data_IF_291993800422
#
_entry.id   IF_291993800422
#
_cell.length_a   1.000
_cell.length_b   1.000
_cell.length_c   1.000
_cell.angle_alpha   90.00
_cell.angle_beta   90.00
_cell.angle_gamma   90.00
#
_symmetry.space_group_name_H-M   'P 1'
#
loop_
_entity.id
_entity.type
_entity.pdbx_description
1 polymer ?
#
# COMPACT_ATOMS: atom_id res chain seq x y z
N UNK A 1 -6.55 -16.07 -55.91
CA UNK A 1 -6.66 -15.36 -54.57
C UNK A 1 -6.95 -14.71 -53.86
N UNK A 2 -7.72 -15.62 -53.14
CA UNK A 2 -8.93 -15.62 -52.10
C UNK A 2 -7.97 -15.94 -50.71
N UNK A 3 -6.97 -16.47 -50.74
CA UNK A 3 -6.69 -17.22 -49.59
C UNK A 3 -5.28 -16.31 -49.09
N UNK A 4 -4.77 -15.39 -49.42
CA UNK A 4 -3.67 -14.71 -48.94
C UNK A 4 -4.35 -13.73 -48.10
N UNK A 5 -5.51 -13.08 -48.11
CA UNK A 5 -5.79 -12.24 -47.18
C UNK A 5 -6.40 -12.57 -45.87
N UNK A 6 -6.60 -14.14 -45.67
CA UNK A 6 -7.03 -14.69 -44.58
C UNK A 6 -6.24 -14.42 -43.43
N UNK A 7 -4.79 -14.64 -43.97
CA UNK A 7 -3.88 -14.71 -43.13
C UNK A 7 -2.88 -12.81 -42.11
N UNK A 8 -3.45 -12.38 -43.24
CA UNK A 8 -2.34 -10.62 -42.70
C UNK A 8 -3.40 -9.88 -41.29
N UNK A 9 -4.84 -10.65 -41.63
CA UNK A 9 -5.89 -10.16 -40.48
C UNK A 9 -5.89 -10.10 -39.10
N UNK A 10 -5.28 -11.23 -38.41
CA UNK A 10 -4.75 -11.80 -37.48
C UNK A 10 -3.17 -11.18 -36.60
N UNK A 11 -2.19 -10.86 -37.90
CA UNK A 11 -1.24 -10.30 -37.36
C UNK A 11 -1.37 -8.72 -37.46
N UNK A 12 -2.57 -7.92 -38.27
CA UNK A 12 -2.45 -6.28 -38.35
C UNK A 12 -3.17 -6.19 -36.61
N UNK A 13 -4.35 -7.28 -36.40
CA UNK A 13 -5.05 -7.02 -34.96
C UNK A 13 -4.51 -7.08 -33.84
N UNK A 14 -3.21 -8.29 -33.94
CA UNK A 14 -1.99 -8.66 -33.28
C UNK A 14 -0.64 -7.04 -32.74
N UNK A 15 -0.41 -7.08 -33.94
CA UNK A 15 0.14 -5.28 -33.74
C UNK A 15 -0.41 -4.10 -33.26
N UNK A 16 -1.56 -4.50 -33.65
CA UNK A 16 -2.38 -2.77 -33.12
C UNK A 16 -2.58 -3.01 -31.87
N UNK A 17 -2.87 -4.72 -31.16
CA UNK A 17 -3.18 -4.64 -29.96
C UNK A 17 -1.78 -4.47 -29.19
N UNK A 18 -0.64 -4.69 -29.78
CA UNK A 18 0.60 -4.77 -28.99
C UNK A 18 0.66 -2.93 -29.14
N UNK A 19 0.78 -2.12 -30.11
CA UNK A 19 0.69 -0.74 -30.14
C UNK A 19 0.01 0.01 -29.28
N UNK A 20 -1.17 -0.63 -29.10
CA UNK A 20 -2.26 0.35 -28.29
C UNK A 20 -1.90 0.29 -26.71
N UNK A 21 -1.63 -1.04 -26.43
CA UNK A 21 -1.03 -1.45 -25.18
C UNK A 21 0.40 -1.18 -24.88
N UNK A 22 1.22 -0.79 -25.27
CA UNK A 22 2.68 0.25 -25.23
C UNK A 22 2.18 1.53 -25.07
N UNK A 23 1.08 1.69 -25.82
CA UNK A 23 1.18 3.55 -25.79
C UNK A 23 0.30 4.01 -24.63
N UNK A 24 -0.40 3.15 -24.17
CA UNK A 24 -1.11 3.46 -22.47
C UNK A 24 -0.33 2.82 -21.62
N UNK A 25 0.64 2.09 -21.66
CA UNK A 25 1.82 1.54 -20.73
C UNK A 25 2.97 3.03 -20.86
N UNK A 26 3.32 3.71 -21.53
CA UNK A 26 3.90 5.11 -21.83
C UNK A 26 3.15 6.24 -20.91
N UNK A 27 1.77 6.42 -20.80
CA UNK A 27 0.72 7.50 -20.92
C UNK A 27 1.30 7.33 -19.67
N UNK A 28 0.67 6.17 -19.05
CA UNK A 28 0.36 5.80 -17.29
C UNK A 28 2.20 5.98 -16.71
N UNK A 29 2.85 5.65 -17.15
CA UNK A 29 4.23 6.17 -16.75
C UNK A 29 4.46 7.50 -16.18
N UNK A 30 4.51 8.14 -17.93
CA UNK A 30 4.17 9.98 -17.88
C UNK A 30 3.80 10.69 -16.98
N UNK A 31 2.67 10.14 -16.68
CA UNK A 31 1.77 10.58 -15.22
C UNK A 31 2.36 10.34 -13.87
N UNK A 32 2.78 9.01 -13.47
CA UNK A 32 3.36 8.82 -12.28
C UNK A 32 4.32 9.57 -12.11
N UNK A 33 5.36 9.68 -13.59
CA UNK A 33 6.84 10.65 -13.35
C UNK A 33 6.81 12.67 -13.03
N UNK A 34 5.13 12.81 -13.83
CA UNK A 34 4.49 13.70 -13.56
C UNK A 34 4.39 14.51 -11.94
N UNK A 35 3.67 13.38 -11.49
CA UNK A 35 3.19 13.21 -9.96
C UNK A 35 4.74 13.14 -8.98
N UNK A 36 5.76 12.32 -9.34
CA UNK A 36 6.26 12.52 -8.84
C UNK A 36 7.25 13.69 -8.82
N UNK A 37 7.30 14.33 -9.95
CA UNK A 37 8.11 15.42 -9.69
C UNK A 37 7.59 16.95 -8.79
N UNK A 38 6.54 16.63 -8.18
CA UNK A 38 5.38 17.08 -7.62
C UNK A 38 5.36 17.23 -6.33
N UNK A 39 6.48 15.75 -5.69
CA UNK A 39 6.44 15.04 -4.43
C UNK A 39 6.25 16.31 -3.51
N UNK A 40 7.59 17.16 -3.76
CA UNK A 40 7.69 17.89 -2.41
C UNK A 40 6.57 18.98 -2.26
N UNK A 41 5.80 19.43 -3.05
CA UNK A 41 5.13 20.25 -3.01
C UNK A 41 3.49 19.77 -2.18
N UNK A 42 3.33 18.42 -1.85
CA UNK A 42 2.39 17.03 -0.99
C UNK A 42 2.91 17.20 0.25
N UNK A 43 4.29 16.52 0.04
CA UNK A 43 4.63 17.19 1.47
C UNK A 43 4.85 18.48 1.83
N UNK A 44 5.70 19.40 1.47
CA UNK A 44 4.88 20.67 2.25
C UNK A 44 3.43 20.78 2.63
N UNK A 45 2.33 20.80 1.75
CA UNK A 45 0.92 20.54 2.01
C UNK A 45 1.08 20.12 3.88
N UNK A 46 1.35 18.57 3.65
CA UNK A 46 1.11 17.66 4.84
C UNK A 46 1.95 18.31 5.99
N UNK A 47 3.69 19.02 5.60
CA UNK A 47 4.19 19.46 6.86
C UNK A 47 3.03 20.86 7.05
N UNK A 48 2.75 21.73 6.23
CA UNK A 48 2.07 22.83 6.88
C UNK A 48 0.72 22.11 7.46
N UNK A 49 -0.08 21.54 7.72
CA UNK A 49 -1.29 20.82 8.45
C UNK A 49 -0.62 20.45 9.62
N UNK A 50 0.50 20.02 9.91
CA UNK A 50 1.17 19.32 11.43
C UNK A 50 2.11 20.64 11.84
N UNK A 51 2.25 21.48 10.75
CA UNK A 51 2.65 22.78 12.08
C UNK A 51 1.83 23.87 12.47
N UNK A 52 0.31 23.29 11.80
CA UNK A 52 -0.77 23.87 12.80
C UNK A 52 -1.42 23.26 13.36
N UNK A 53 -1.20 21.65 13.86
CA UNK A 53 -1.83 21.05 14.38
C UNK A 53 -0.94 21.63 15.74
N UNK A 54 0.36 21.46 15.50
CA UNK A 54 1.66 21.55 16.61
C UNK A 54 1.70 22.94 17.14
N UNK A 55 1.02 23.87 16.48
CA UNK A 55 0.73 25.39 17.66
C UNK A 55 -0.78 25.30 18.31
N UNK A 56 -1.40 24.18 17.99
CA UNK A 56 -2.44 24.03 18.76
C UNK A 56 -2.14 23.51 19.93
N UNK A 57 -1.25 22.99 20.36
CA UNK A 57 -0.78 22.28 21.44
C UNK A 57 -0.32 23.39 22.91
N UNK A 58 0.13 24.11 22.50
CA UNK A 58 0.57 25.30 23.55
C UNK A 58 -0.86 25.95 23.83
N UNK A 59 -1.94 25.60 23.17
CA UNK A 59 -3.12 26.29 24.16
C UNK A 59 -4.39 25.28 24.70
N UNK A 60 -3.49 23.91 24.31
CA UNK A 60 -4.52 22.71 24.61
C UNK A 60 -4.99 22.73 25.89
N UNK A 61 -6.04 22.39 26.86
CA UNK A 61 -6.36 21.76 28.16
C UNK A 61 -6.12 19.94 27.76
N UNK A 62 -6.58 20.00 27.14
CA UNK A 62 -6.37 18.39 26.97
C UNK A 62 -6.22 17.82 25.17
N UNK A 63 -4.62 17.76 25.59
CA UNK A 63 -3.98 17.57 24.10
C UNK A 63 -4.55 16.29 23.38
N UNK A 64 -4.70 15.21 23.78
CA UNK A 64 -5.11 13.85 23.22
C UNK A 64 -5.62 14.17 21.60
N UNK A 65 -6.48 14.96 21.29
CA UNK A 65 -7.24 15.10 20.10
C UNK A 65 -6.07 15.61 19.22
N UNK A 66 -5.21 16.28 19.61
CA UNK A 66 -4.11 16.93 18.81
C UNK A 66 -3.14 15.60 18.64
N UNK A 67 -2.39 15.07 20.01
CA UNK A 67 -2.25 14.19 19.21
C UNK A 67 -2.29 12.88 18.56
N UNK A 68 -3.79 12.43 18.53
CA UNK A 68 -4.56 11.64 17.45
C UNK A 68 -3.97 11.92 15.92
N UNK A 69 -4.58 13.78 16.02
CA UNK A 69 -4.63 14.50 14.56
C UNK A 69 -3.28 14.64 14.18
N UNK A 70 -2.33 14.57 15.01
CA UNK A 70 -1.02 14.43 14.84
C UNK A 70 -0.28 13.25 14.28
N UNK A 71 -0.93 11.72 15.28
CA UNK A 71 -0.42 10.70 14.83
C UNK A 71 -1.02 10.29 13.39
N UNK A 72 -2.48 10.51 12.79
CA UNK A 72 -2.83 10.72 11.39
C UNK A 72 -2.03 11.33 10.60
N UNK A 73 -1.30 12.08 10.65
CA UNK A 73 -0.90 13.16 9.92
C UNK A 73 0.86 12.19 9.46
N UNK A 74 1.17 11.44 10.74
CA UNK A 74 2.18 11.30 11.04
C UNK A 74 2.15 9.19 10.42
N UNK A 75 1.36 8.35 10.66
CA UNK A 75 1.25 7.26 10.92
C UNK A 75 1.94 6.76 9.10
N UNK A 76 1.70 6.85 8.61
CA UNK A 76 2.61 6.91 6.89
C UNK A 76 3.19 7.18 6.26
N UNK A 77 3.81 8.57 6.89
CA UNK A 77 4.66 9.90 6.43
C UNK A 77 6.22 9.48 7.58
N UNK A 78 6.20 9.01 8.85
CA UNK A 78 7.33 9.02 9.22
C UNK A 78 7.13 8.25 10.76
N UNK A 79 7.71 7.09 10.97
CA UNK A 79 7.34 6.58 11.69
C UNK A 79 8.04 6.46 13.19
N UNK A 80 8.70 6.91 13.44
CA UNK A 80 9.47 7.69 15.28
C UNK A 80 8.52 8.40 15.23
N UNK A 81 8.18 9.47 14.61
CA UNK A 81 7.18 10.23 15.11
C UNK A 81 5.63 10.18 15.41
N UNK A 82 5.42 8.90 14.70
CA UNK A 82 4.09 8.47 15.03
C UNK A 82 4.07 7.58 15.82
N UNK A 83 5.24 6.88 16.19
CA UNK A 83 5.08 6.30 17.99
C UNK A 83 5.29 7.04 18.99
N UNK A 84 6.16 8.53 18.78
CA UNK A 84 5.83 9.12 19.40
C UNK A 84 4.52 9.70 20.17
N UNK A 85 3.84 10.09 18.93
CA UNK A 85 2.45 10.71 19.24
C UNK A 85 1.73 9.72 20.04
N UNK A 86 1.53 8.37 19.63
CA UNK A 86 1.08 7.45 20.49
C UNK A 86 1.64 7.26 21.77
N UNK A 87 2.52 7.01 22.50
CA UNK A 87 2.90 6.96 23.52
C UNK A 87 2.52 8.64 24.10
N UNK A 88 2.04 9.46 23.57
CA UNK A 88 2.00 10.44 23.94
C UNK A 88 0.04 10.49 24.60
N UNK A 89 -0.43 10.03 23.47
CA UNK A 89 -1.85 9.77 23.19
C UNK A 89 -2.21 8.87 24.38
N UNK A 90 -1.33 7.61 24.81
CA UNK A 90 -1.44 6.55 25.67
C UNK A 90 -0.95 7.15 27.00
N UNK A 91 0.20 7.78 27.65
CA UNK A 91 -0.19 8.77 28.44
C UNK A 91 -0.67 9.54 28.69
N UNK A 92 -1.44 10.86 28.05
CA UNK A 92 -3.01 11.65 28.21
C UNK A 92 -4.13 10.69 28.86
N UNK A 93 -3.98 9.81 27.85
CA UNK A 93 -5.27 8.36 28.37
C UNK A 93 -5.54 8.32 29.83
N UNK A 94 -3.82 7.56 29.90
CA UNK A 94 -3.86 7.61 31.35
C UNK A 94 -4.12 8.47 32.85
N UNK A 95 -3.47 9.69 32.61
CA UNK A 95 -4.21 10.83 32.85
C UNK A 95 -5.62 11.25 33.08
N UNK A 96 -6.53 11.07 32.26
CA UNK A 96 -7.82 11.27 31.84
C UNK A 96 -8.44 10.18 32.50
N UNK A 97 -7.95 8.97 32.69
CA UNK A 97 -8.44 8.16 33.28
C UNK A 97 -9.62 7.29 32.47
N UNK A 98 -9.54 7.18 31.42
CA UNK A 98 -10.30 6.88 30.00
C UNK A 98 -9.79 5.66 29.83
N UNK A 99 -10.69 4.45 29.94
CA UNK A 99 -9.74 3.26 29.05
C UNK A 99 -10.01 2.94 27.57
N UNK A 100 -11.06 3.44 26.52
CA UNK A 100 -11.56 3.56 25.70
C UNK A 100 -10.24 4.85 25.21
N UNK A 101 -10.01 5.89 25.52
CA UNK A 101 -8.20 6.26 25.13
C UNK A 101 -7.24 5.38 25.00
N UNK A 102 -7.42 4.85 25.95
CA UNK A 102 -6.67 3.87 26.67
C UNK A 102 -6.31 2.85 25.14
N UNK A 103 -7.19 2.12 24.81
CA UNK A 103 -7.37 1.47 24.01
C UNK A 103 -7.37 2.00 22.22
N UNK A 104 -7.42 3.10 22.39
CA UNK A 104 -7.24 3.71 20.90
C UNK A 104 -6.18 3.70 20.98
N UNK A 105 -5.11 4.67 21.50
CA UNK A 105 -3.86 5.08 21.82
C UNK A 105 -2.99 3.36 21.56
N UNK A 106 -3.54 2.56 22.02
CA UNK A 106 -2.59 1.00 22.29
C UNK A 106 -2.73 0.85 20.67
N UNK A 107 -4.56 0.98 20.12
CA UNK A 107 -4.42 0.47 18.59
C UNK A 107 -3.63 1.46 17.43
N UNK A 108 -3.80 2.34 17.79
CA UNK A 108 -2.69 3.42 17.06
C UNK A 108 -1.44 3.06 16.95
N UNK A 109 -0.92 2.80 17.94
CA UNK A 109 0.58 2.26 18.24
C UNK A 109 0.67 0.18 17.64
N UNK A 110 -0.14 -0.31 17.78
CA UNK A 110 -0.42 -1.55 16.68
C UNK A 110 0.36 -0.75 15.63
N UNK A 111 -0.76 -0.46 14.89
CA UNK A 111 -0.58 0.27 13.44
C UNK A 111 0.51 0.48 13.15
N UNK A 112 1.19 1.49 14.13
CA UNK A 112 3.15 1.88 13.81
C UNK A 112 3.84 0.58 13.65
N UNK A 113 3.97 -0.22 14.41
CA UNK A 113 4.43 -1.71 14.65
C UNK A 113 4.43 -2.51 13.61
N UNK A 114 2.94 -2.56 13.12
CA UNK A 114 2.61 -3.45 12.29
C UNK A 114 2.95 -2.30 10.98
N UNK A 115 3.37 -1.44 11.02
CA UNK A 115 3.59 -0.96 9.31
C UNK A 115 5.23 -0.41 9.30
N UNK A 116 5.44 -0.65 10.67
CA UNK A 116 7.38 -0.88 10.62
C UNK A 116 8.02 -2.43 10.59
N UNK A 117 7.30 -3.29 10.52
CA UNK A 117 7.50 -4.26 10.37
C UNK A 117 7.51 -5.59 11.74
N UNK A 118 6.99 -4.72 13.03
CA UNK A 118 7.59 -5.37 14.42
C UNK A 118 6.06 -6.15 14.40
N UNK A 119 5.98 -7.10 14.08
CA UNK A 119 5.19 -7.91 13.91
C UNK A 119 4.41 -8.76 15.51
N UNK A 120 5.94 -9.02 16.03
CA UNK A 120 5.77 -9.69 17.54
C UNK A 120 5.06 -8.47 18.54
N UNK A 121 5.36 -7.58 18.11
CA UNK A 121 5.11 -6.27 19.31
C UNK A 121 3.80 -5.96 18.75
N UNK A 122 3.30 -5.56 17.64
CA UNK A 122 2.19 -5.56 17.10
C UNK A 122 1.22 -6.71 17.76
N UNK A 123 1.55 -7.66 17.88
CA UNK A 123 0.59 -9.41 18.14
C UNK A 123 0.34 -8.72 19.60
N UNK A 124 1.58 -8.97 20.38
CA UNK A 124 1.52 -8.92 21.95
C UNK A 124 0.28 -7.84 22.20
N UNK A 125 0.72 -6.54 21.40
CA UNK A 125 -0.62 -5.58 22.43
C UNK A 125 -1.73 -5.97 21.75
N UNK A 126 -1.91 -6.28 20.20
CA UNK A 126 -3.59 -6.59 19.97
C UNK A 126 -3.98 -7.80 21.02
N UNK A 127 -3.19 -8.81 20.93
CA UNK A 127 -3.70 -9.73 22.21
C UNK A 127 -3.62 -9.51 23.26
N UNK A 128 -3.16 -7.98 23.63
CA UNK A 128 -4.39 -7.71 25.49
C UNK A 128 -4.99 -6.75 25.06
N UNK A 129 -5.24 -6.12 24.26
CA UNK A 129 -6.58 -5.11 23.66
C UNK A 129 -7.49 -5.93 23.55
N UNK A 130 -7.50 -7.28 23.13
CA UNK A 130 -8.98 -8.00 23.73
C UNK A 130 -9.30 -8.53 24.99
N UNK A 131 -8.79 -8.16 25.61
CA UNK A 131 -9.47 -8.06 26.85
C UNK A 131 -10.08 -6.55 27.56
N UNK A 132 -9.95 -5.53 26.73
CA UNK A 132 -10.60 -4.25 26.74
C UNK A 132 -11.47 -4.14 25.68
N UNK A 133 -12.00 -5.09 24.35
CA UNK A 133 -12.88 -4.95 23.55
C UNK A 133 -13.79 -6.18 24.46
N UNK A 134 -15.04 -6.30 25.06
CA UNK A 134 -15.77 -6.89 25.31
C UNK A 134 -17.05 -6.43 24.81
N UNK A 135 -18.07 -7.36 24.40
CA UNK A 135 -19.22 -6.70 24.06
C UNK A 135 -20.15 -5.78 25.30
N UNK A 136 -19.60 -6.32 26.66
CA UNK A 136 -19.88 -5.11 27.83
C UNK A 136 -19.11 -4.32 28.19
N UNK A 137 -17.50 -3.90 27.96
CA UNK A 137 -16.83 -3.20 28.24
C UNK A 137 -16.86 -1.66 26.84
N UNK A 138 -16.49 -2.38 25.96
CA UNK A 138 -16.45 -1.26 24.60
C UNK A 138 -16.51 -2.42 23.04
N UNK A 139 -17.47 -1.53 23.01
CA UNK A 139 -17.37 -2.50 21.65
C UNK A 139 -16.38 -1.77 20.51
N UNK A 140 -15.68 -3.21 19.45
CA UNK A 140 -14.41 -3.24 18.98
C UNK A 140 -15.24 -2.27 17.79
N UNK A 141 -14.16 -1.11 17.19
CA UNK A 141 -14.06 -0.28 16.33
C UNK A 141 -13.89 -0.83 14.70
N UNK A 142 -14.18 -0.48 13.80
CA UNK A 142 -13.53 -0.91 12.45
C UNK A 142 -12.28 -1.04 12.34
N UNK A 143 -11.67 0.14 12.64
CA UNK A 143 -10.33 0.20 13.02
C UNK A 143 -9.39 -1.01 13.69
N UNK A 144 -10.40 -1.61 14.52
CA UNK A 144 -9.67 -2.98 15.28
C UNK A 144 -9.86 -3.99 14.36
N UNK A 145 -10.99 -4.10 14.15
CA UNK A 145 -10.94 -5.56 13.00
C UNK A 145 -9.57 -5.37 11.74
N UNK A 146 -10.29 -3.98 11.03
CA UNK A 146 -8.99 -4.02 9.43
C UNK A 146 -7.52 -4.35 10.11
N UNK A 147 -7.38 -3.31 11.71
CA UNK A 147 -5.98 -3.86 11.79
C UNK A 147 -5.47 -5.13 11.95
N UNK A 148 -6.00 -5.96 13.20
CA UNK A 148 -6.15 -7.13 13.19
C UNK A 148 -5.55 -8.10 12.20
N UNK A 149 -7.16 -7.93 11.21
CA UNK A 149 -6.74 -8.40 10.06
C UNK A 149 -5.78 -8.25 9.51
N UNK A 150 -5.21 -7.12 9.39
CA UNK A 150 -4.16 -6.86 8.25
C UNK A 150 -2.50 -7.72 9.61
N UNK A 151 -2.53 -7.45 10.15
CA UNK A 151 -1.35 -7.75 11.02
C UNK A 151 -1.53 -9.51 10.59
N UNK A 152 -2.82 -9.95 10.85
CA UNK A 152 -2.37 -12.04 10.51
C UNK A 152 -2.44 -12.01 9.22
N UNK A 153 -2.75 -10.72 8.06
CA UNK A 153 -2.45 -11.37 6.53
C UNK A 153 -0.83 -11.29 6.22
N UNK A 154 -0.24 -10.28 6.70
CA UNK A 154 1.04 -9.68 6.88
C UNK A 154 2.20 -10.60 7.06
N UNK A 155 1.56 -11.41 8.50
CA UNK A 155 1.76 -13.06 9.07
C UNK A 155 2.21 -13.97 8.56
N UNK A 156 1.04 -14.30 7.22
CA UNK A 156 0.32 -15.42 6.40
C UNK A 156 1.86 -15.11 5.33
N UNK A 157 1.42 -13.92 4.62
CA UNK A 157 2.25 -13.81 3.46
C UNK A 157 4.01 -13.51 4.13
N UNK A 158 4.28 -13.18 5.39
CA UNK A 158 5.74 -13.68 5.45
C UNK A 158 6.25 -15.05 5.76
N UNK A 159 5.48 -15.55 6.74
CA UNK A 159 5.61 -17.26 6.92
C UNK A 159 5.28 -18.16 5.93
N UNK A 160 4.20 -18.21 5.38
CA UNK A 160 3.91 -19.02 4.02
C UNK A 160 3.45 -20.28 4.46
N UNK A 161 3.42 -21.43 3.29
CA UNK A 161 3.34 -22.67 4.26
C UNK A 161 2.01 -23.05 4.68
N UNK A 162 2.10 -24.07 5.73
CA UNK A 162 0.90 -24.22 6.66
C UNK A 162 0.25 -23.08 7.22
N UNK A 163 1.18 -22.37 7.67
CA UNK A 163 0.69 -20.97 8.67
C UNK A 163 0.36 -19.97 8.09
N UNK A 164 0.05 -19.72 6.42
CA UNK A 164 -0.17 -19.22 5.41
C UNK A 164 -1.94 -19.13 5.24
N UNK A 165 -2.49 -20.70 5.71
CA UNK A 165 -3.80 -21.08 5.74
C UNK A 165 -4.39 -20.12 6.79
N UNK A 166 -3.58 -20.68 8.14
CA UNK A 166 -3.82 -20.78 9.36
C UNK A 166 -4.46 -18.73 9.58
N UNK A 167 -3.32 -18.29 9.52
CA UNK A 167 -3.59 -16.73 9.89
C UNK A 167 -4.32 -15.93 8.80
N UNK A 168 -4.28 -16.31 7.12
CA UNK A 168 -5.54 -16.10 6.51
C UNK A 168 -7.02 -16.27 6.77
N UNK A 169 -6.99 -17.39 7.86
CA UNK A 169 -8.07 -18.16 8.11
C UNK A 169 -8.50 -17.18 9.65
N UNK A 170 -7.85 -17.00 9.98
CA UNK A 170 -8.08 -16.11 11.48
C UNK A 170 -8.02 -14.35 11.22
N UNK A 171 -7.13 -14.07 10.37
CA UNK A 171 -7.85 -12.63 9.13
C UNK A 171 -8.95 -12.11 8.40
N UNK A 172 -9.72 -13.62 8.03
CA UNK A 172 -11.03 -13.27 7.33
C UNK A 172 -12.08 -13.22 8.56
N UNK A 173 -11.80 -14.29 9.50
CA UNK A 173 -12.87 -14.00 10.41
C UNK A 173 -12.82 -12.73 11.56
N UNK A 174 -11.37 -11.86 11.53
CA UNK A 174 -12.30 -10.38 11.86
C UNK A 174 -12.82 -9.45 10.91
N UNK A 175 -12.45 -9.68 9.57
CA UNK A 175 -13.07 -9.26 8.46
C UNK A 175 -14.40 -9.45 8.24
N UNK A 176 -14.71 -10.85 8.97
CA UNK A 176 -16.00 -11.37 8.87
C UNK A 176 -17.01 -9.97 9.92
N UNK A 177 -16.51 -10.30 10.94
CA UNK A 177 -17.25 -9.02 12.03
C UNK A 177 -17.32 -7.93 11.59
N UNK A 178 -16.68 -6.93 11.22
CA UNK A 178 -16.98 -6.21 10.55
C UNK A 178 -18.01 -6.13 9.56
N UNK A 179 -18.05 -6.96 8.10
CA UNK A 179 -19.22 -7.35 7.59
C UNK A 179 -20.85 -7.38 8.05
N UNK A 180 -20.68 -8.48 9.23
CA UNK A 180 -21.59 -8.64 9.74
C UNK A 180 -22.49 -7.25 10.88
N UNK A 181 -21.49 -6.38 11.06
CA UNK A 181 -21.94 -5.88 11.61
C UNK A 181 -22.06 -4.32 10.90
N UNK A 182 -21.86 -4.47 9.67
CA UNK A 182 -22.15 -3.28 8.73
C UNK A 182 -23.45 -3.98 7.66
N UNK A 183 -23.30 -2.83 6.70
CA UNK A 183 -24.63 -2.39 5.65
C UNK A 183 -24.00 -2.20 4.89
N UNK A 184 -24.91 -2.72 3.19
CA UNK A 184 -24.23 -2.18 2.06
C UNK A 184 -24.32 -0.99 1.88
N UNK A 185 -24.83 -0.51 2.56
CA UNK A 185 -24.92 1.33 2.50
C UNK A 185 -23.78 1.79 3.19
N UNK A 186 -23.09 0.80 3.86
CA UNK A 186 -21.94 1.57 4.95
C UNK A 186 -21.44 1.12 3.79
N UNK A 187 -20.82 1.64 3.00
CA UNK A 187 -19.98 1.41 1.39
C UNK A 187 -18.58 0.96 2.00
N UNK A 188 -17.39 1.79 2.31
CA UNK A 188 -16.43 1.42 2.91
C UNK A 188 -16.37 0.09 3.41
N UNK A 189 -17.00 0.09 4.86
CA UNK A 189 -17.02 -0.67 6.32
C UNK A 189 -17.75 -2.08 5.68
N UNK A 190 -18.52 -2.06 4.85
CA UNK A 190 -19.32 -3.36 4.09
C UNK A 190 -17.85 -4.43 2.98
N UNK A 191 -17.71 -3.24 1.73
CA UNK A 191 -17.11 -3.89 0.79
C UNK A 191 -15.84 -3.83 1.12
N UNK A 192 -14.90 -3.02 1.80
CA UNK A 192 -13.35 -3.40 1.84
C UNK A 192 -12.97 -4.89 2.54
N UNK A 193 -13.63 -4.92 4.30
CA UNK A 193 -13.74 -6.10 4.20
C UNK A 193 -14.13 -7.08 3.33
N UNK A 194 -15.24 -7.16 2.90
CA UNK A 194 -15.59 -8.59 2.14
C UNK A 194 -14.37 -8.74 0.89
N UNK A 195 -13.82 -7.33 0.06
CA UNK A 195 -13.13 -7.26 -1.05
C UNK A 195 -11.91 -8.08 -0.07
N UNK A 196 -11.42 -7.63 0.65
CA UNK A 196 -10.32 -8.40 1.61
C UNK A 196 -10.20 -10.22 1.88
N UNK A 197 -11.39 -10.31 2.63
CA UNK A 197 -11.80 -12.06 2.39
C UNK A 197 -11.73 -12.49 0.94
N UNK A 198 -12.75 -12.44 0.30
CA UNK A 198 -12.72 -12.94 -0.95
C UNK A 198 -11.37 -13.06 -1.85
N UNK A 199 -10.45 -11.35 -2.02
CA UNK A 199 -9.47 -11.51 -2.19
C UNK A 199 -8.48 -13.17 -1.41
N UNK A 200 -8.36 -13.20 -0.15
CA UNK A 200 -7.54 -14.30 0.06
C UNK A 200 -8.03 -16.03 0.04
N UNK A 201 -9.22 -15.77 -0.30
CA UNK A 201 -10.04 -16.78 -0.76
C UNK A 201 -9.32 -17.26 -2.41
N UNK A 202 -8.50 -16.10 -2.96
CA UNK A 202 -8.67 -16.08 -4.58
C UNK A 202 -10.20 -16.25 -5.35
N UNK A 203 -10.62 -15.31 -4.95
CA UNK A 203 -12.10 -14.76 -5.90
C UNK A 203 -12.00 -13.41 -6.17
N UNK A 204 -11.39 -13.66 -7.29
CA UNK A 204 -10.13 -12.53 -7.96
C UNK A 204 -11.44 -11.05 -8.45
N UNK A 205 -12.49 -11.92 -9.26
CA UNK A 205 -13.55 -11.27 -9.91
C UNK A 205 -14.74 -10.32 -8.89
N UNK A 206 -15.39 -11.34 -7.93
CA UNK A 206 -15.93 -10.58 -6.99
C UNK A 206 -15.12 -9.56 -6.05
N UNK A 207 -14.06 -9.89 -5.46
CA UNK A 207 -13.14 -8.85 -4.66
C UNK A 207 -13.01 -7.96 -5.12
N UNK A 208 -12.01 -7.47 -6.91
CA UNK A 208 -12.11 -6.52 -7.52
C UNK A 208 -13.81 -5.54 -7.48
N UNK A 209 -14.40 -6.02 -7.74
CA UNK A 209 -16.06 -5.98 -8.06
C UNK A 209 -16.47 -4.90 -6.42
N UNK A 210 -16.07 -5.57 -5.02
CA UNK A 210 -16.65 -5.12 -3.85
C UNK A 210 -15.19 -3.76 -3.50
N UNK A 211 -13.87 -4.07 -4.24
CA UNK A 211 -13.03 -2.91 -3.97
C UNK A 211 -13.25 -1.66 -4.91
N UNK A 212 -14.13 -2.01 -5.80
CA UNK A 212 -14.78 -0.36 -6.75
C UNK A 212 -15.63 0.02 -6.33
N UNK A 213 -17.03 -0.99 -5.51
CA UNK A 213 -17.46 -0.30 -4.84
C UNK A 213 -17.23 0.51 -3.51
N UNK A 214 -16.02 -0.25 -2.74
CA UNK A 214 -15.82 0.73 -1.71
C UNK A 214 -14.68 1.96 -2.01
N UNK A 215 -14.54 2.30 -3.57
CA UNK A 215 -13.73 3.77 -4.06
C UNK A 215 -14.92 4.45 -4.24
N UNK A 216 -15.78 4.50 -4.31
CA UNK A 216 -17.16 4.93 -4.56
C UNK A 216 -17.25 5.74 -3.77
N UNK A 217 -17.40 5.35 -2.29
CA UNK A 217 -17.10 5.96 -0.65
C UNK A 217 -16.81 7.71 -0.56
N UNK A 218 -18.19 8.49 -0.45
CA UNK A 218 -17.10 9.69 -0.27
C UNK A 218 -16.26 9.42 1.43
N UNK A 219 -16.31 9.17 1.77
CA UNK A 219 -15.50 9.06 2.99
C UNK A 219 -14.06 7.91 2.90
N UNK A 220 -13.88 7.60 2.03
CA UNK A 220 -12.52 7.06 1.05
C UNK A 220 -11.37 8.18 0.61
N UNK A 221 -10.51 8.12 1.70
CA UNK A 221 -9.19 9.41 1.51
C UNK A 221 -8.51 8.95 0.20
N UNK A 222 -7.68 9.51 -0.24
CA UNK A 222 -6.38 9.35 -1.21
C UNK A 222 -5.42 7.89 -0.57
N UNK A 223 -5.31 8.10 0.84
CA UNK A 223 -4.74 6.74 1.60
C UNK A 223 -5.52 5.79 1.14
N UNK A 224 -6.67 5.48 1.24
CA UNK A 224 -7.49 4.29 1.35
C UNK A 224 -7.54 4.03 -0.78
N UNK A 225 -7.60 5.24 -1.17
CA UNK A 225 -7.55 4.67 -2.82
C UNK A 225 -6.25 4.11 -3.17
N UNK A 226 -5.34 4.39 -2.39
CA UNK A 226 -3.94 3.49 -2.79
C UNK A 226 -3.94 2.26 -2.65
N UNK A 227 -4.96 2.28 -1.00
CA UNK A 227 -4.53 0.58 -0.78
C UNK A 227 -5.84 -0.29 -1.82
N UNK A 228 -6.97 0.13 -2.06
CA UNK A 228 -7.59 -0.80 -2.89
C UNK A 228 -7.05 -0.75 -4.47
N UNK A 229 -6.39 0.60 -4.90
CA UNK A 229 -5.86 0.10 -6.17
C UNK A 229 -4.51 -0.89 -6.26
N UNK A 230 -3.76 -0.82 -4.98
CA UNK A 230 -2.65 -1.37 -4.74
C UNK A 230 -3.13 -2.79 -4.93
N UNK A 231 -4.45 -3.34 -4.30
CA UNK A 231 -5.28 -4.94 -3.99
C UNK A 231 -6.21 -4.98 -5.16
N UNK A 232 -6.43 -4.08 -6.05
CA UNK A 232 -6.66 -4.34 -7.32
C UNK A 232 -5.83 -4.80 -8.36
N UNK A 233 -4.57 -4.06 -8.52
CA UNK A 233 -3.58 -4.50 -9.29
C UNK A 233 -2.91 -5.46 -8.69
N UNK A 234 -3.10 -6.26 -7.75
CA UNK A 234 -2.56 -7.59 -7.15
C UNK A 234 -3.86 -8.32 -8.27
N UNK A 235 -4.60 -8.33 -7.48
CA UNK A 235 -5.88 -9.20 -8.86
C UNK A 235 -5.54 -9.35 -10.13
N UNK A 236 -5.38 -8.25 -11.23
CA UNK A 236 -5.76 -8.00 -12.00
C UNK A 236 -3.88 -9.32 -12.52
N UNK A 237 -3.35 -9.06 -11.64
CA UNK A 237 -1.69 -9.75 -12.02
C UNK A 237 -1.89 -11.25 -11.91
N UNK A 238 -2.63 -11.66 -10.86
CA UNK A 238 -3.45 -12.72 -10.56
C UNK A 238 -4.39 -13.82 -11.69
N UNK A 239 -4.63 -12.61 -12.45
CA UNK A 239 -5.63 -13.15 -13.42
C UNK A 239 -5.03 -12.54 -14.78
N UNK A 240 -3.44 -12.66 -14.63
CA UNK A 240 -2.65 -12.42 -15.78
C UNK A 240 -2.84 -11.69 -16.51
N UNK A 241 -3.98 -10.50 -16.29
CA UNK A 241 -3.86 -8.79 -16.77
C UNK A 241 -2.64 -8.15 -16.62
N UNK A 242 -1.32 -8.22 -16.80
CA UNK A 242 -0.62 -7.25 -16.71
C UNK A 242 -0.73 -5.45 -17.04
N UNK A 243 -1.30 -5.37 -17.53
CA UNK A 243 -1.87 -4.28 -18.81
C UNK A 243 -2.45 -3.37 -17.21
N UNK A 244 -3.65 -4.04 -17.21
CA UNK A 244 -4.81 -3.63 -15.88
C UNK A 244 -3.97 -3.61 -14.11
N UNK A 245 -3.24 -4.33 -14.28
CA UNK A 245 -2.35 -4.87 -12.86
C UNK A 245 -1.30 -3.61 -13.26
N UNK A 246 -0.12 -3.41 -13.83
CA UNK A 246 0.35 -1.94 -13.99
C UNK A 246 -0.43 -1.01 -13.92
N UNK A 247 -1.38 -0.59 -14.51
CA UNK A 247 -2.50 1.02 -14.27
C UNK A 247 -2.86 1.08 -13.29
N UNK A 248 -3.28 0.02 -12.46
CA UNK A 248 -3.74 0.39 -11.01
C UNK A 248 -2.40 0.38 -10.29
N UNK A 249 -1.52 -0.47 -9.95
CA UNK A 249 -0.46 -0.26 -9.12
C UNK A 249 0.10 1.28 -10.05
N UNK A 250 0.03 2.12 -10.95
CA UNK A 250 0.74 3.41 -11.03
C UNK A 250 -0.60 4.23 -10.37
N UNK A 251 -1.80 4.09 -10.36
CA UNK A 251 -3.01 4.49 -9.46
C UNK A 251 -2.52 4.60 -8.22
N UNK A 252 -2.17 3.24 -7.73
CA UNK A 252 -2.07 3.57 -6.20
C UNK A 252 -0.90 4.41 -5.70
N UNK A 253 0.29 4.38 -6.69
CA UNK A 253 1.50 5.01 -6.24
C UNK A 253 1.62 6.53 -6.80
N UNK A 254 0.79 7.19 -7.32
CA UNK A 254 0.32 8.02 -7.77
C UNK A 254 -0.51 8.83 -6.28
N UNK A 255 -1.52 8.09 -5.57
CA UNK A 255 -2.53 7.89 -4.73
C UNK A 255 -1.67 8.30 -3.23
N UNK A 256 -0.36 7.29 -3.33
CA UNK A 256 0.53 7.23 -2.64
C UNK A 256 1.24 8.64 -2.17
N UNK A 257 1.62 9.49 -3.25
CA UNK A 257 2.55 10.40 -3.29
C UNK A 257 1.79 11.54 -2.87
N UNK A 258 0.30 11.66 -3.53
CA UNK A 258 -0.29 12.62 -3.27
C UNK A 258 -0.98 12.42 -1.97
N UNK A 259 -1.21 11.51 -1.12
CA UNK A 259 -1.24 11.61 0.26
C UNK A 259 -0.01 11.93 1.22
N UNK A 260 1.60 11.76 0.44
CA UNK A 260 2.23 11.90 1.15
C UNK A 260 2.59 10.25 2.13
N UNK A 261 2.44 9.49 1.60
CA UNK A 261 2.32 8.19 2.20
C UNK A 261 3.78 7.18 1.57
N UNK A 262 4.53 6.71 2.55
CA UNK A 262 6.23 6.38 2.02
C UNK A 262 6.02 4.98 2.57
N UNK A 263 5.05 4.54 3.30
CA UNK A 263 4.96 3.28 3.57
C UNK A 263 4.30 2.67 2.47
N UNK A 264 4.68 2.17 1.18
CA UNK A 264 4.24 1.92 0.55
C UNK A 264 4.67 0.14 -0.52
N UNK A 265 3.94 -0.07 -1.51
CA UNK A 265 4.43 -1.18 -2.49
C UNK A 265 4.35 -0.76 -3.37
N UNK A 266 3.59 -0.17 -4.17
CA UNK A 266 3.40 0.20 -5.12
C UNK A 266 4.33 0.28 -6.57
N UNK A 267 5.25 1.18 -6.22
CA UNK A 267 6.52 1.37 -6.70
C UNK A 267 7.36 -0.07 -6.86
N UNK A 268 8.03 -0.53 -5.82
CA UNK A 268 8.30 -1.73 -6.02
C UNK A 268 7.56 -2.68 -6.89
N UNK A 269 6.11 -2.78 -6.98
CA UNK A 269 5.55 -3.85 -8.09
C UNK A 269 5.70 -3.21 -9.13
N UNK A 270 5.56 -2.07 -9.49
CA UNK A 270 5.85 -1.40 -11.09
C UNK A 270 7.55 -1.27 -11.67
N UNK A 271 8.51 -1.58 -10.38
CA UNK A 271 9.49 -1.66 -10.79
C UNK A 271 9.74 -3.05 -11.28
N UNK A 272 9.13 -4.46 -10.83
CA UNK A 272 9.23 -5.56 -10.87
C UNK A 272 8.46 -5.97 -12.22
N UNK A 273 7.58 -5.49 -12.48
CA UNK A 273 6.85 -5.50 -13.76
C UNK A 273 7.24 -4.99 -14.81
N UNK A 274 7.89 -3.74 -14.73
CA UNK A 274 8.39 -2.99 -16.03
C UNK A 274 10.02 -3.86 -16.25
N UNK A 275 10.62 -4.52 -15.10
CA UNK A 275 11.34 -5.29 -15.21
C UNK A 275 11.42 -6.62 -16.32
N UNK A 276 10.19 -7.30 -15.32
CA UNK A 276 9.55 -8.41 -16.19
C UNK A 276 9.25 -8.10 -17.67
N UNK A 277 9.34 -6.86 -18.40
CA UNK A 277 9.01 -6.63 -19.94
C UNK A 277 10.29 -5.71 -20.47
N UNK A 278 11.35 -6.19 -19.63
CA UNK A 278 12.84 -5.98 -20.34
C UNK A 278 13.37 -4.13 -20.16
N UNK A 279 12.13 -3.31 -19.40
CA UNK A 279 12.24 -1.74 -19.29
C UNK A 279 13.39 -1.68 -18.07
N UNK A 280 14.47 -1.79 -18.00
CA UNK A 280 15.26 -2.27 -17.13
C UNK A 280 15.54 -0.80 -16.35
N UNK A 281 15.74 -0.19 -17.31
CA UNK A 281 16.08 1.57 -17.22
C UNK A 281 14.94 2.44 -16.40
N UNK A 282 13.72 1.85 -16.51
CA UNK A 282 12.61 2.55 -15.75
C UNK A 282 12.85 1.42 -14.62
N UNK A 283 12.78 0.25 -14.56
CA UNK A 283 12.83 -0.33 -13.47
C UNK A 283 13.92 0.02 -12.16
N UNK A 284 15.21 0.09 -12.97
CA UNK A 284 16.23 0.24 -11.94
C UNK A 284 15.69 1.86 -10.84
N UNK A 285 15.01 3.06 -12.25
CA UNK A 285 14.41 4.38 -11.55
C UNK A 285 13.49 3.83 -10.76
N UNK A 286 12.51 3.25 -10.71
CA UNK A 286 11.29 3.22 -9.71
C UNK A 286 11.68 2.23 -8.17
N UNK A 287 12.52 1.09 -8.13
CA UNK A 287 12.96 0.55 -7.31
C UNK A 287 14.08 1.54 -5.97
N UNK A 288 14.67 2.30 -6.98
CA UNK A 288 15.78 2.63 -5.98
C UNK A 288 14.67 4.07 -5.23
N UNK A 289 14.00 4.69 -5.78
CA UNK A 289 12.71 5.49 -4.61
C UNK A 289 11.62 4.83 -3.96
N UNK A 290 11.53 3.31 -4.47
CA UNK A 290 10.76 2.50 -3.65
C UNK A 290 11.91 2.04 -2.48
N UNK A 291 12.80 2.25 -2.52
CA UNK A 291 14.20 1.64 -1.08
C UNK A 291 14.26 2.96 -0.64
N UNK A 292 14.31 4.08 -0.99
CA UNK A 292 13.88 5.50 -0.40
C UNK A 292 13.23 5.87 0.58
N UNK A 293 11.97 5.80 -0.20
CA UNK A 293 10.96 5.80 0.86
C UNK A 293 10.23 4.50 2.02
N UNK A 294 10.91 3.39 1.64
CA UNK A 294 11.21 2.23 2.75
C UNK A 294 11.90 2.81 3.84
N UNK A 295 13.26 3.70 3.62
CA UNK A 295 14.24 3.76 4.56
C UNK A 295 13.75 5.34 5.06
N UNK A 296 12.98 5.91 4.67
CA UNK A 296 12.98 6.84 4.79
C UNK A 296 11.77 6.72 5.99
N UNK A 297 10.68 6.30 5.89
CA UNK A 297 9.44 5.25 6.60
C UNK A 297 10.25 4.27 7.99
N UNK A 298 11.06 3.88 7.97
CA UNK A 298 11.79 2.83 8.21
C UNK A 298 10.80 1.54 8.27
N UNK A 299 10.07 1.20 7.26
CA UNK A 299 9.55 -0.15 7.08
C UNK A 299 10.77 -1.41 6.64
N UNK A 300 11.21 -1.86 7.78
CA UNK A 300 12.21 -2.82 7.73
C UNK A 300 11.60 -3.70 6.95
N UNK A 301 10.51 -4.24 6.54
CA UNK A 301 10.30 -5.62 6.23
C UNK A 301 10.18 -5.43 4.77
N UNK A 302 9.66 -4.22 4.44
CA UNK A 302 9.75 -3.69 2.78
C UNK A 302 11.10 -3.08 2.07
N UNK A 303 11.95 -2.95 3.15
CA UNK A 303 13.56 -2.84 2.80
C UNK A 303 14.26 -4.01 2.45
N UNK A 304 14.12 -5.09 3.08
CA UNK A 304 13.91 -6.74 2.79
C UNK A 304 13.36 -7.10 1.24
N UNK A 305 12.40 -6.95 1.40
CA UNK A 305 11.59 -7.14 0.27
C UNK A 305 12.07 -6.67 -0.92
N UNK A 306 12.49 -5.18 -0.97
CA UNK A 306 12.82 -4.27 -2.15
C UNK A 306 14.27 -4.80 -2.57
N UNK A 307 15.19 -5.10 -1.46
CA UNK A 307 16.77 -5.05 -1.87
C UNK A 307 17.07 -6.70 -2.68
N UNK A 308 16.36 -7.69 -2.10
CA UNK A 308 16.52 -9.03 -3.20
C UNK A 308 15.96 -8.41 -4.66
N UNK A 309 14.65 -7.89 -5.23
CA UNK A 309 14.99 -7.18 -6.31
C UNK A 309 15.69 -5.86 -6.86
N UNK A 310 15.86 -4.80 -5.70
CA UNK A 310 16.92 -3.96 -6.36
C UNK A 310 18.19 -4.73 -6.83
N UNK A 311 18.79 -6.11 -6.16
CA UNK A 311 20.37 -6.20 -6.04
C UNK A 311 20.51 -6.89 -7.73
N UNK A 312 18.82 -7.86 -7.76
CA UNK A 312 18.37 -8.07 -9.91
C UNK A 312 18.65 -7.07 -10.35
N UNK A 313 18.31 -5.97 -10.51
CA UNK A 313 17.54 -4.88 -11.74
C UNK A 313 19.08 -4.08 -11.46
N UNK A 314 19.75 -3.92 -10.51
CA UNK A 314 21.24 -3.12 -10.40
C UNK A 314 22.31 -3.87 -11.39
N UNK A 315 22.10 -5.59 -11.34
CA UNK A 315 23.04 -6.27 -12.13
C UNK A 315 22.81 -6.22 -13.56
N UNK A 316 21.14 -6.29 -13.68
CA UNK A 316 20.82 -5.98 -15.22
C UNK A 316 21.29 -4.87 -15.84
N UNK A 317 21.14 -3.80 -15.30
CA UNK A 317 21.26 -2.25 -16.00
C UNK A 317 22.53 -2.08 -15.66
N UNK A 318 22.90 -2.61 -14.39
CA UNK A 318 24.77 -2.63 -15.16
C UNK A 318 25.62 -3.38 -16.44
N UNK A 319 25.35 -4.54 -16.67
CA UNK A 319 25.15 -5.23 -17.71
C UNK A 319 24.59 -5.02 -19.27
N UNK A 320 23.91 -4.23 -19.19
CA UNK A 320 23.08 -3.78 -19.85
C UNK A 320 23.79 -2.44 -20.43
N UNK A 321 24.16 -1.54 -19.75
CA UNK A 321 25.11 -0.34 -19.43
C UNK A 321 26.77 -0.85 -20.73
N UNK A 322 27.08 -1.78 -19.80
CA UNK A 322 28.41 -2.04 -20.14
C UNK A 322 28.31 -2.77 -21.80
N UNK A 323 27.42 -3.65 -22.37
CA UNK A 323 27.10 -3.89 -24.08
C UNK A 323 26.81 -2.84 -24.25
N UNK A 324 26.20 -1.56 -24.30
CA UNK A 324 25.78 -0.09 -25.18
C UNK A 324 27.07 0.41 -24.61
N UNK A 325 28.15 0.36 -23.91
CA UNK A 325 29.63 0.98 -24.43
C UNK A 325 30.06 0.10 -25.07
N UNK A 326 30.56 -0.75 -24.97
CA UNK A 326 30.92 -1.98 -25.75
C UNK A 326 30.60 -1.77 -27.29
N UNK A 327 29.34 -1.54 -27.61
CA UNK A 327 29.02 -1.75 -28.79
C UNK A 327 29.24 -0.39 -29.71
N UNK A 328 28.46 0.69 -29.28
CA UNK A 328 29.46 2.36 -28.92
C UNK A 328 30.46 2.36 -29.55
N UNK A 329 31.89 1.93 -28.56
CA UNK A 329 33.14 1.46 -29.26
C UNK A 329 33.46 0.89 -30.45
N UNK A 330 32.79 -0.11 -30.46
CA UNK A 330 32.85 -0.74 -31.76
C UNK A 330 32.49 0.36 -32.82
N UNK A 331 31.04 0.73 -32.58
CA UNK A 331 30.92 1.68 -34.06
C UNK A 331 31.74 2.81 -34.14
N UNK A 332 32.39 3.27 -33.08
CA UNK A 332 33.34 4.82 -33.14
C UNK A 332 34.74 4.09 -33.78
N UNK A 333 34.91 2.76 -33.85
CA UNK A 333 36.47 2.12 -34.23
C UNK A 333 36.66 1.99 -35.97
N UNK A 334 35.01 1.36 -36.27
CA UNK A 334 34.68 1.77 -37.74
C UNK A 334 34.65 2.61 -38.26
#
# INVERSE_FOLDING_TARGET
MKKTLLFLLPLVLYTCGAFANKYSIKSDIQRLDMVLDQRANYDLCKRHRIDSLTLLLDTAKTPYTIYKCLYEEYKSFNYDTALIYTKKMHEEALLLQQPNLLAEADLCRTFVYLSGGLFKEAYDLLSHLENYYTPYTLPPTPFYYITYARLLYDMADYAGGEMFVTYNQRGNNYMQQLVDQSTPADSMYYHYPLASILLREGNCHKSIAHFQEALKDSRCSTHDQAIFYSSIAFLYRQLGNDTLALKYYVNAAIADIQSSTYETVALRMIAEMLYLQGQVNLADKYIHIAMQDAQRYHARHRQVSISQLLHIIERQHTETLQQHHYTTLIILAI
#
